data_IF_490369381018
#
_entry.id   IF_490369381018
#
_cell.length_a   1.000
_cell.length_b   1.000
_cell.length_c   1.000
_cell.angle_alpha   90.00
_cell.angle_beta   90.00
_cell.angle_gamma   90.00
#
_symmetry.space_group_name_H-M   'P 1'
#
loop_
_entity.id
_entity.type
_entity.pdbx_description
1 polymer ?
#
# COMPACT_ATOMS: atom_id res chain seq x y z
N UNK A 1 4.90 -37.47 10.73
CA UNK A 1 3.96 -36.76 11.57
C UNK A 1 4.25 -35.09 10.63
N UNK A 2 4.07 -34.97 9.73
CA UNK A 2 4.32 -33.88 8.72
C UNK A 2 3.26 -32.59 9.04
N UNK A 3 3.19 -31.80 9.76
CA UNK A 3 2.25 -30.47 10.33
C UNK A 3 1.68 -30.22 9.49
N UNK A 4 0.22 -30.56 9.13
CA UNK A 4 -0.78 -30.27 8.24
C UNK A 4 -1.47 -29.69 9.18
N UNK A 5 -1.11 -28.18 9.69
CA UNK A 5 -2.16 -27.48 10.74
C UNK A 5 -1.59 -25.70 10.45
N UNK A 6 -3.21 -25.24 10.12
CA UNK A 6 -2.81 -24.31 9.84
C UNK A 6 -2.54 -23.61 7.95
N UNK A 7 -3.79 -24.07 7.21
CA UNK A 7 -3.73 -23.18 5.80
C UNK A 7 -5.01 -23.36 5.08
N UNK A 8 -6.08 -23.02 5.86
CA UNK A 8 -7.56 -22.38 5.32
C UNK A 8 -7.50 -20.96 5.81
N UNK A 9 -7.47 -20.43 6.82
CA UNK A 9 -7.62 -19.20 7.28
C UNK A 9 -6.42 -18.20 7.01
N UNK A 10 -4.67 -19.25 7.17
CA UNK A 10 -3.96 -18.26 6.39
C UNK A 10 -3.69 -17.94 4.73
N UNK A 11 -4.21 -19.14 4.31
CA UNK A 11 -4.61 -19.16 3.15
C UNK A 11 -5.39 -18.08 2.10
N UNK A 12 -6.83 -17.45 3.22
CA UNK A 12 -7.27 -16.40 2.92
C UNK A 12 -6.93 -15.16 3.41
N UNK A 13 -6.06 -15.28 4.04
CA UNK A 13 -5.53 -13.92 4.90
C UNK A 13 -4.59 -13.44 3.38
N UNK A 14 -3.60 -14.74 3.58
CA UNK A 14 -2.47 -14.29 2.45
C UNK A 14 -3.09 -13.82 1.28
N UNK A 15 -4.20 -14.50 0.62
CA UNK A 15 -5.29 -13.88 -0.31
C UNK A 15 -5.83 -12.67 -0.46
N UNK A 16 -6.20 -12.01 1.10
CA UNK A 16 -6.99 -10.62 1.26
C UNK A 16 -5.50 -9.84 1.21
N UNK A 17 -4.59 -10.16 1.56
CA UNK A 17 -3.21 -9.06 1.95
C UNK A 17 -3.05 -9.05 0.46
N UNK A 18 -2.62 -10.07 -0.75
CA UNK A 18 -2.42 -9.76 -1.63
C UNK A 18 -3.17 -8.68 -2.68
N UNK A 19 -4.53 -9.39 -2.47
CA UNK A 19 -5.39 -7.98 -3.01
C UNK A 19 -5.66 -6.92 -2.46
N UNK A 20 -5.18 -6.28 -1.20
CA UNK A 20 -4.87 -5.39 -0.76
C UNK A 20 -4.20 -4.48 -1.37
N UNK A 21 -2.52 -5.07 -1.58
CA UNK A 21 -1.28 -4.46 -2.28
C UNK A 21 -1.81 -4.47 -3.99
N UNK A 22 -2.35 -5.50 -4.15
CA UNK A 22 -2.49 -5.23 -5.69
C UNK A 22 -3.22 -3.83 -5.94
N UNK A 23 -4.09 -3.83 -4.73
CA UNK A 23 -5.43 -2.47 -5.07
C UNK A 23 -4.69 -0.85 -4.55
N UNK A 24 -3.89 -1.03 -3.78
CA UNK A 24 -2.80 -0.09 -3.47
C UNK A 24 -1.90 0.95 -4.30
N UNK A 25 -1.04 -0.85 -5.39
CA UNK A 25 -0.79 -0.53 -6.40
C UNK A 25 -1.34 0.09 -7.31
N UNK A 26 -2.29 -0.28 -7.76
CA UNK A 26 -3.36 0.47 -8.97
C UNK A 26 -3.61 1.94 -8.52
N UNK A 27 -4.21 2.11 -7.06
CA UNK A 27 -4.22 3.60 -7.03
C UNK A 27 -2.94 4.59 -6.79
N UNK A 28 -2.02 3.56 -6.43
CA UNK A 28 -0.75 4.53 -6.71
C UNK A 28 0.00 5.10 -7.93
N UNK A 29 -0.63 4.30 -9.46
CA UNK A 29 -0.37 4.35 -10.80
C UNK A 29 -1.64 5.03 -10.89
N UNK A 30 -2.86 5.11 -10.84
CA UNK A 30 -3.80 6.41 -10.94
C UNK A 30 -3.64 7.68 -10.64
N UNK A 31 -3.24 7.84 -9.11
CA UNK A 31 -2.66 8.89 -8.78
C UNK A 31 -1.51 9.37 -9.61
N UNK A 32 -0.45 8.94 -9.83
CA UNK A 32 0.55 9.50 -10.31
C UNK A 32 0.16 9.57 -12.05
N UNK A 33 -0.51 9.11 -12.93
CA UNK A 33 -0.81 9.53 -13.98
C UNK A 33 -2.07 10.68 -14.04
N UNK A 34 -2.93 10.80 -12.65
CA UNK A 34 -3.72 12.16 -12.95
C UNK A 34 -3.04 13.48 -12.38
N UNK A 35 -1.95 12.95 -11.30
CA UNK A 35 -0.74 14.21 -11.26
C UNK A 35 -0.42 14.69 -12.42
N UNK A 36 0.81 13.82 -13.76
CA UNK A 36 1.07 13.94 -14.26
C UNK A 36 0.11 14.94 -15.08
N UNK A 37 -0.99 14.52 -15.30
CA UNK A 37 -1.85 15.15 -16.85
C UNK A 37 -2.09 16.67 -16.21
N UNK A 38 -2.50 16.48 -14.99
CA UNK A 38 -2.67 18.10 -14.29
C UNK A 38 -1.23 19.23 -14.05
N UNK A 39 -0.46 18.49 -13.49
CA UNK A 39 1.17 19.52 -13.72
C UNK A 39 1.65 20.07 -14.44
N UNK A 40 1.72 18.26 -15.29
CA UNK A 40 3.20 18.30 -16.60
C UNK A 40 4.63 18.48 -16.17
N UNK A 41 4.75 19.01 -15.01
CA UNK A 41 6.21 19.18 -14.50
C UNK A 41 6.61 18.24 -13.34
N UNK A 42 7.78 17.93 -13.40
CA UNK A 42 8.08 16.59 -12.99
C UNK A 42 8.55 16.44 -11.75
N UNK A 43 9.19 17.84 -11.35
CA UNK A 43 9.16 18.17 -9.57
C UNK A 43 7.87 18.15 -9.16
N UNK A 44 6.66 18.31 -9.50
CA UNK A 44 5.60 18.40 -8.96
C UNK A 44 4.64 17.23 -8.80
N UNK A 45 5.34 16.47 -9.66
CA UNK A 45 4.82 14.85 -9.75
C UNK A 45 5.21 14.40 -8.19
N UNK A 46 6.83 14.37 -7.97
CA UNK A 46 7.30 14.21 -6.97
C UNK A 46 6.93 14.03 -5.91
N UNK A 47 6.20 15.13 -5.56
CA UNK A 47 5.61 15.70 -4.01
C UNK A 47 4.37 14.52 -3.67
N UNK A 48 3.30 13.82 -4.34
CA UNK A 48 2.46 12.93 -3.91
C UNK A 48 3.07 11.55 -4.15
N UNK A 49 4.17 11.70 -4.45
CA UNK A 49 4.85 9.66 -5.29
C UNK A 49 5.27 9.97 -3.68
N UNK A 50 6.28 10.93 -2.94
CA UNK A 50 6.64 10.49 -1.82
C UNK A 50 5.49 10.61 -0.76
N UNK A 51 4.16 11.42 -1.12
CA UNK A 51 3.07 11.56 0.39
C UNK A 51 2.62 10.08 0.41
N UNK A 52 2.51 9.37 -0.51
CA UNK A 52 1.66 7.76 -0.15
C UNK A 52 2.54 7.15 0.49
N UNK A 53 4.07 6.91 0.29
CA UNK A 53 4.90 6.28 1.16
C UNK A 53 4.95 6.49 2.86
N UNK A 54 5.08 8.00 2.90
CA UNK A 54 5.20 8.58 4.10
C UNK A 54 4.07 8.59 4.50
N UNK A 55 2.93 9.13 4.20
CA UNK A 55 1.28 8.51 5.18
C UNK A 55 1.20 7.25 5.24
N UNK A 56 1.40 6.22 4.34
CA UNK A 56 1.17 4.89 5.57
C UNK A 56 2.10 4.48 6.32
N UNK A 57 3.50 5.32 6.07
CA UNK A 57 4.94 4.47 7.18
C UNK A 57 4.21 5.50 8.34
N UNK A 58 3.80 6.86 8.43
CA UNK A 58 3.61 7.58 9.39
C UNK A 58 2.02 6.99 10.03
N UNK A 59 1.32 6.59 9.03
CA UNK A 59 0.09 5.68 10.02
C UNK A 59 0.39 4.35 10.61
N UNK A 60 1.68 3.59 9.88
CA UNK A 60 1.81 2.49 11.17
C UNK A 60 3.29 3.32 12.48
N UNK A 61 3.93 4.13 12.07
CA UNK A 61 4.28 4.99 13.03
C UNK A 61 4.13 5.38 13.78
N UNK A 62 2.82 6.34 13.58
CA UNK A 62 1.74 6.60 14.47
C UNK A 62 0.48 5.70 14.99
N UNK A 63 0.09 4.42 14.71
CA UNK A 63 -0.22 3.76 14.84
C UNK A 63 0.49 2.94 15.99
N UNK A 64 1.47 3.02 16.75
CA UNK A 64 1.59 2.41 17.61
C UNK A 64 0.92 2.13 18.65
N UNK A 65 0.42 1.01 18.98
CA UNK A 65 -0.23 0.73 20.14
C UNK A 65 0.46 1.32 21.44
N UNK A 66 -0.09 2.47 21.43
CA UNK A 66 0.49 2.86 23.35
C UNK A 66 0.12 1.50 23.80
N UNK A 67 1.09 0.83 24.41
CA UNK A 67 0.98 0.25 25.52
C UNK A 67 0.06 0.52 26.64
#
# INVERSE_FOLDING_TARGET
MKYEINYDVSKFLDASIEQVLHTLFEAFILVSLVVFIFLGDWRSTLIPLLAVPVSLVGTFSACRPQE
#
